data_IF_186027589837
#
_entry.id   IF_186027589837
#
_cell.length_a   1.000
_cell.length_b   1.000
_cell.length_c   1.000
_cell.angle_alpha   90.00
_cell.angle_beta   90.00
_cell.angle_gamma   90.00
#
_symmetry.space_group_name_H-M   'P 1'
#
loop_
_entity.id
_entity.type
_entity.pdbx_description
1 polymer ?
#
# COMPACT_ATOMS: atom_id res chain seq x y z
N UNK A 1 25.89 8.61 15.34
CA UNK A 1 25.30 8.61 14.08
C UNK A 1 24.12 8.18 14.01
N UNK A 2 23.16 8.80 13.63
CA UNK A 2 21.94 7.96 13.51
C UNK A 2 21.23 7.06 12.38
N UNK A 3 20.52 6.10 13.12
CA UNK A 3 20.23 4.76 12.55
C UNK A 3 19.92 5.16 10.93
N UNK A 4 20.67 4.37 9.68
CA UNK A 4 19.74 4.71 8.62
C UNK A 4 18.44 4.10 8.43
N UNK A 5 17.80 4.73 7.74
CA UNK A 5 16.35 3.83 6.83
C UNK A 5 16.41 3.98 5.58
N UNK A 6 15.71 3.05 5.08
CA UNK A 6 14.69 2.67 4.25
C UNK A 6 13.47 2.82 3.81
N UNK A 7 13.04 4.09 3.29
CA UNK A 7 11.22 3.95 3.51
C UNK A 7 10.69 3.12 2.22
N UNK A 8 9.88 2.62 2.41
CA UNK A 8 9.23 1.24 1.69
C UNK A 8 7.68 1.44 1.55
N UNK A 9 7.05 1.38 0.85
CA UNK A 9 5.73 1.37 0.73
C UNK A 9 4.93 0.59 -0.38
N UNK A 10 4.10 -0.35 -0.43
CA UNK A 10 3.26 -1.64 -1.48
C UNK A 10 2.03 -1.90 -1.11
N UNK A 11 1.21 -1.86 -2.09
CA UNK A 11 -0.04 -1.35 -2.45
C UNK A 11 -0.34 -2.41 -3.72
N UNK A 12 -1.61 -3.47 -3.74
CA UNK A 12 -2.61 -3.94 -5.00
C UNK A 12 -3.26 -3.00 -5.87
N UNK A 13 -3.02 -3.40 -7.05
CA UNK A 13 -4.27 -2.39 -7.97
C UNK A 13 -4.69 -3.71 -8.83
N UNK A 14 -5.88 -3.43 -9.14
CA UNK A 14 -6.82 -4.25 -9.83
C UNK A 14 -6.46 -4.19 -11.21
N UNK A 15 -5.84 -4.82 -12.05
CA UNK A 15 -5.95 -4.67 -13.76
C UNK A 15 -6.84 -5.58 -14.68
N UNK A 16 -7.86 -4.67 -15.49
CA UNK A 16 -8.71 -5.45 -17.00
C UNK A 16 -8.21 -6.29 -17.24
N UNK A 17 -8.47 -7.47 -17.12
CA UNK A 17 -7.97 -8.43 -18.11
C UNK A 17 -8.78 -9.38 -18.99
N UNK A 18 -8.25 -10.13 -20.04
CA UNK A 18 -9.05 -10.68 -21.18
C UNK A 18 -8.69 -12.05 -21.74
N UNK A 19 -9.19 -12.81 -21.25
CA UNK A 19 -9.07 -14.55 -21.94
C UNK A 19 -9.89 -14.05 -23.08
N UNK A 20 -8.99 -15.08 -23.98
CA UNK A 20 -9.70 -15.38 -25.13
C UNK A 20 -9.50 -16.83 -25.73
N UNK A 21 -10.75 -17.46 -26.22
CA UNK A 21 -10.93 -18.86 -26.75
C UNK A 21 -10.33 -18.91 -28.18
N UNK A 22 -9.28 -18.84 -27.78
CA UNK A 22 -8.22 -19.22 -29.34
C UNK A 22 -9.07 -20.37 -30.52
N UNK A 23 -9.46 -21.18 -30.01
CA UNK A 23 -10.18 -22.01 -30.62
C UNK A 23 -11.50 -21.67 -31.28
N UNK A 24 -11.79 -20.81 -30.85
CA UNK A 24 -13.42 -20.06 -31.43
C UNK A 24 -13.10 -19.58 -32.86
N UNK A 25 -14.59 -20.13 -33.97
CA UNK A 25 -14.37 -18.85 -34.79
C UNK A 25 -14.15 -17.65 -35.25
N UNK A 26 -15.08 -17.25 -34.47
CA UNK A 26 -15.02 -15.82 -34.35
C UNK A 26 -14.43 -15.10 -32.87
N UNK A 27 -13.19 -14.97 -32.75
CA UNK A 27 -12.16 -14.33 -31.37
C UNK A 27 -13.20 -13.05 -30.70
N UNK A 28 -14.25 -12.80 -31.32
CA UNK A 28 -14.61 -11.46 -30.28
C UNK A 28 -15.58 -11.36 -30.08
N UNK A 29 -15.99 -12.97 -29.70
CA UNK A 29 -17.35 -13.71 -28.98
C UNK A 29 -16.84 -14.79 -27.97
N UNK A 30 -17.14 -14.87 -27.08
CA UNK A 30 -17.05 -15.72 -25.92
C UNK A 30 -15.38 -15.07 -25.00
N UNK A 31 -15.36 -13.94 -25.01
CA UNK A 31 -14.64 -13.33 -24.12
C UNK A 31 -14.92 -13.49 -23.10
N UNK A 32 -14.10 -13.87 -22.33
CA UNK A 32 -14.22 -13.62 -20.45
C UNK A 32 -13.44 -12.76 -19.91
N UNK A 33 -13.69 -11.83 -19.43
CA UNK A 33 -13.73 -10.55 -18.55
C UNK A 33 -13.08 -10.84 -16.89
N UNK A 34 -12.37 -10.25 -16.43
CA UNK A 34 -12.06 -10.13 -15.31
C UNK A 34 -10.86 -9.15 -14.65
N UNK A 35 -10.89 -8.94 -13.29
CA UNK A 35 -9.79 -8.46 -12.46
C UNK A 35 -9.16 -8.89 -11.96
N UNK A 36 -7.56 -8.96 -12.46
CA UNK A 36 -6.23 -9.59 -11.76
C UNK A 36 -5.50 -8.54 -10.65
N UNK A 37 -4.70 -8.84 -10.07
CA UNK A 37 -4.09 -8.00 -8.92
C UNK A 37 -2.75 -7.74 -9.40
N UNK A 38 -2.78 -6.71 -9.59
CA UNK A 38 -1.04 -6.40 -9.82
C UNK A 38 -0.53 -5.82 -8.02
N UNK A 39 0.69 -5.94 -7.74
CA UNK A 39 0.90 -5.61 -6.51
C UNK A 39 2.30 -4.42 -7.10
N UNK A 40 2.58 -3.25 -6.74
CA UNK A 40 3.83 -2.32 -6.64
C UNK A 40 3.93 -2.18 -5.12
N UNK A 41 5.09 -1.89 -5.42
CA UNK A 41 6.55 -1.51 -4.33
C UNK A 41 7.42 -0.63 -5.07
N UNK A 42 7.33 0.44 -3.73
CA UNK A 42 8.76 0.96 -4.24
C UNK A 42 9.72 1.44 -2.82
N UNK A 43 10.55 1.64 -2.89
CA UNK A 43 11.64 1.87 -1.66
C UNK A 43 12.29 2.80 -2.20
N UNK A 44 13.18 3.88 -0.96
CA UNK A 44 14.34 4.37 -1.54
C UNK A 44 15.19 5.04 0.20
N UNK A 45 15.76 5.00 0.02
CA UNK A 45 17.24 5.74 1.44
C UNK A 45 15.88 6.93 1.60
N UNK A 46 15.81 7.20 3.28
CA UNK A 46 15.76 7.95 4.21
C UNK A 46 16.43 9.68 2.82
N UNK A 47 15.38 10.72 2.48
CA UNK A 47 15.74 11.94 2.18
C UNK A 47 16.38 11.80 0.93
N UNK A 48 16.42 11.24 0.34
CA UNK A 48 16.50 10.79 -1.45
C UNK A 48 14.76 10.72 -2.20
N UNK A 49 14.79 11.30 -2.91
CA UNK A 49 13.73 12.09 -3.63
C UNK A 49 13.67 10.71 -4.95
N UNK A 50 14.38 9.98 -5.34
CA UNK A 50 14.55 8.66 -6.28
C UNK A 50 13.91 7.35 -6.04
N UNK A 51 13.05 7.30 -6.05
CA UNK A 51 12.52 5.57 -5.18
C UNK A 51 12.74 4.63 -6.50
N UNK A 52 13.29 3.30 -6.32
CA UNK A 52 13.48 2.39 -6.81
C UNK A 52 12.01 1.64 -6.94
N UNK A 53 11.40 0.91 -7.85
CA UNK A 53 10.34 0.10 -8.15
C UNK A 53 10.05 -1.10 -8.13
N UNK A 54 9.61 -2.03 -7.52
CA UNK A 54 9.18 -3.32 -8.10
C UNK A 54 7.85 -3.34 -8.23
N UNK A 55 7.67 -4.67 -9.15
CA UNK A 55 6.02 -4.65 -9.43
C UNK A 55 6.17 -6.56 -9.61
N UNK A 56 5.26 -7.02 -9.32
CA UNK A 56 4.15 -8.49 -9.70
C UNK A 56 3.14 -8.33 -10.58
N UNK A 57 3.03 -9.19 -11.04
CA UNK A 57 1.52 -9.30 -11.92
C UNK A 57 1.24 -10.62 -11.88
N UNK A 58 -0.13 -10.65 -10.92
CA UNK A 58 -0.43 -12.27 -10.46
C UNK A 58 0.59 -12.93 -9.41
N UNK A 59 0.98 -14.29 -9.28
CA UNK A 59 2.16 -15.00 -8.48
C UNK A 59 1.06 -15.06 -7.10
N UNK A 60 1.83 -15.25 -6.09
CA UNK A 60 1.64 -15.24 -5.07
C UNK A 60 1.79 -14.04 -3.77
N UNK A 61 1.38 -13.76 -2.74
CA UNK A 61 1.49 -12.89 -2.00
C UNK A 61 3.29 -12.50 -1.19
N UNK A 62 4.06 -14.17 -1.15
CA UNK A 62 5.26 -14.09 -0.70
C UNK A 62 6.32 -13.88 -1.89
N UNK A 63 5.80 -14.08 -3.16
CA UNK A 63 6.45 -13.47 -4.29
C UNK A 63 6.33 -12.45 -4.21
N UNK A 64 5.58 -11.30 -4.19
CA UNK A 64 5.45 -9.78 -3.94
C UNK A 64 6.61 -9.14 -2.62
N UNK A 65 6.40 -10.19 -1.41
CA UNK A 65 7.51 -9.75 -0.10
C UNK A 65 8.40 -9.83 -0.76
N UNK A 66 9.04 -11.31 -1.72
CA UNK A 66 10.42 -10.98 -2.41
C UNK A 66 11.09 -10.12 -3.38
N UNK A 67 9.82 -9.59 -3.94
CA UNK A 67 10.36 -8.05 -4.41
C UNK A 67 10.37 -6.66 -3.96
N UNK A 68 9.80 -6.81 -2.78
CA UNK A 68 9.63 -5.77 -1.83
C UNK A 68 11.08 -5.87 -1.43
N UNK A 69 11.71 -7.22 -1.07
CA UNK A 69 12.42 -7.26 -0.17
C UNK A 69 14.09 -6.92 -1.31
N UNK A 70 13.89 -7.37 -2.84
CA UNK A 70 14.57 -6.54 -3.94
C UNK A 70 14.62 -5.26 -3.76
N UNK A 71 13.40 -4.64 -4.14
CA UNK A 71 13.66 -3.00 -4.03
C UNK A 71 13.92 -2.43 -3.01
N UNK A 72 14.17 -2.95 -1.96
CA UNK A 72 14.28 -2.35 -0.61
C UNK A 72 15.91 -2.56 -0.36
N UNK A 73 16.79 -3.52 -1.16
CA UNK A 73 17.96 -3.59 -1.10
C UNK A 73 18.52 -2.85 -2.34
N UNK A 74 18.35 -2.77 -3.34
CA UNK A 74 18.24 -1.52 -4.43
C UNK A 74 18.31 -0.17 -4.27
N UNK A 75 17.28 -0.15 -3.20
CA UNK A 75 17.32 1.12 -2.46
C UNK A 75 18.29 1.26 -1.00
N UNK A 76 19.20 0.64 -1.10
CA UNK A 76 20.29 0.79 -0.43
C UNK A 76 20.01 0.00 1.32
N UNK A 77 18.90 -0.91 1.34
CA UNK A 77 18.60 -1.77 2.51
C UNK A 77 19.73 -3.09 2.46
N UNK A 78 20.54 -3.08 4.09
CA UNK A 78 21.66 -4.47 4.31
C UNK A 78 21.51 -4.43 5.69
N UNK A 79 22.69 -4.64 6.46
CA UNK A 79 22.94 -4.66 7.74
C UNK A 79 22.80 -4.18 8.95
N UNK A 80 23.09 -2.93 8.45
CA UNK A 80 23.38 -1.83 9.15
C UNK A 80 22.35 -1.04 9.01
N UNK A 81 20.89 -1.21 7.86
CA UNK A 81 19.98 -0.31 8.04
C UNK A 81 18.08 -0.66 8.67
N UNK A 82 17.34 0.10 8.81
CA UNK A 82 16.32 -0.19 9.58
C UNK A 82 15.50 0.30 8.33
N UNK A 83 14.10 -0.89 7.73
CA UNK A 83 13.00 -0.63 7.01
C UNK A 83 11.89 -0.25 7.51
N UNK A 84 11.48 1.33 7.34
CA UNK A 84 10.18 2.05 7.46
C UNK A 84 9.50 2.01 6.57
N UNK A 85 8.25 0.68 6.65
CA UNK A 85 6.90 0.71 5.76
C UNK A 85 5.99 1.23 6.25
N UNK A 86 5.11 1.67 5.16
CA UNK A 86 4.02 2.45 5.57
C UNK A 86 3.26 2.03 4.11
N UNK A 87 1.37 1.48 4.84
CA UNK A 87 0.35 1.33 4.28
C UNK A 87 -0.86 1.41 4.92
N UNK A 88 -1.87 1.16 4.46
CA UNK A 88 -3.30 1.12 4.57
C UNK A 88 -3.90 -0.04 5.50
N UNK A 89 -3.15 -0.85 6.20
CA UNK A 89 -3.08 -2.32 6.78
C UNK A 89 -3.59 -3.12 6.41
N UNK A 90 -3.67 -3.37 5.24
CA UNK A 90 -3.78 -4.75 4.46
C UNK A 90 -2.72 -5.73 5.08
N UNK A 91 -3.03 -6.73 5.63
CA UNK A 91 -2.70 -7.48 6.59
C UNK A 91 -1.56 -8.61 5.77
N UNK A 92 -1.57 -9.08 4.66
CA UNK A 92 -0.78 -10.04 4.32
C UNK A 92 0.71 -8.67 3.47
N UNK A 93 0.52 -7.30 3.46
CA UNK A 93 1.83 -6.53 3.53
C UNK A 93 2.20 -6.69 5.00
N UNK A 94 1.56 -6.73 6.14
CA UNK A 94 1.89 -6.11 7.14
C UNK A 94 2.96 -7.46 7.27
N UNK A 95 2.75 -9.17 7.05
CA UNK A 95 3.40 -9.75 6.90
C UNK A 95 4.40 -10.25 6.17
N UNK A 96 4.35 -9.96 5.05
CA UNK A 96 5.51 -9.78 4.35
C UNK A 96 6.54 -8.72 4.56
N UNK A 97 6.18 -7.58 5.27
CA UNK A 97 7.41 -7.12 6.05
C UNK A 97 7.74 -7.11 7.49
N UNK A 98 7.09 -8.32 8.39
CA UNK A 98 7.90 -8.90 9.37
C UNK A 98 8.73 -9.86 8.49
N UNK A 99 8.03 -11.11 7.70
CA UNK A 99 8.73 -11.79 7.36
C UNK A 99 9.87 -11.94 6.48
N UNK A 100 10.41 -10.46 5.52
CA UNK A 100 11.21 -10.08 5.18
C UNK A 100 12.42 -9.53 5.90
N UNK A 101 12.01 -8.88 6.52
CA UNK A 101 12.65 -7.77 7.34
C UNK A 101 13.14 -7.87 8.61
N UNK A 102 12.28 -8.85 9.18
CA UNK A 102 12.31 -9.56 10.74
C UNK A 102 12.70 -8.37 11.27
N UNK A 103 13.11 -8.43 12.53
CA UNK A 103 13.96 -7.01 13.78
C UNK A 103 14.42 -5.61 12.98
N UNK A 104 14.74 -6.04 11.60
CA UNK A 104 14.91 -4.77 11.01
C UNK A 104 14.01 -3.85 10.08
N UNK A 105 12.47 -4.59 10.41
CA UNK A 105 11.27 -4.00 9.97
C UNK A 105 9.91 -3.38 10.42
N UNK A 106 9.57 -2.41 10.05
CA UNK A 106 8.75 -1.38 11.17
C UNK A 106 7.53 -1.05 10.15
N UNK A 107 6.36 -1.92 10.19
CA UNK A 107 4.96 -1.65 9.11
C UNK A 107 4.49 0.17 10.36
N UNK A 108 4.35 0.79 9.30
CA UNK A 108 3.49 1.96 10.22
C UNK A 108 2.07 2.38 9.71
N UNK A 109 0.72 2.04 9.91
CA UNK A 109 -0.25 2.70 9.52
C UNK A 109 -0.36 4.20 8.53
N UNK A 110 -0.82 3.76 7.68
CA UNK A 110 -1.20 5.18 6.68
C UNK A 110 -2.12 6.30 8.03
N UNK A 111 -1.43 7.00 8.47
CA UNK A 111 -1.95 8.18 9.33
C UNK A 111 -3.47 8.84 9.14
N UNK A 112 -3.61 9.12 7.65
CA UNK A 112 -4.85 9.74 6.50
C UNK A 112 -5.84 8.32 6.16
N UNK A 113 -5.55 7.10 6.14
CA UNK A 113 -6.00 6.17 6.15
C UNK A 113 -6.80 5.99 7.63
N UNK A 114 -6.28 5.98 8.65
CA UNK A 114 -6.42 6.04 9.82
C UNK A 114 -7.82 7.00 10.07
N UNK A 115 -7.75 8.07 9.71
CA UNK A 115 -8.29 9.25 9.54
C UNK A 115 -9.58 9.06 8.84
N UNK A 116 -9.72 8.35 7.86
CA UNK A 116 -10.89 8.10 7.01
C UNK A 116 -11.78 7.09 8.31
N UNK A 117 -11.01 6.20 8.96
CA UNK A 117 -12.15 5.27 9.96
C UNK A 117 -12.41 6.40 11.12
N UNK A 118 -11.84 7.26 11.83
CA UNK A 118 -12.01 8.27 12.71
C UNK A 118 -13.33 8.97 12.14
N UNK A 119 -13.07 9.41 11.18
CA UNK A 119 -14.35 10.79 10.29
C UNK A 119 -15.09 9.93 10.23
N UNK A 120 -15.29 8.58 9.50
CA UNK A 120 -16.13 7.63 9.66
C UNK A 120 -17.35 7.18 11.30
N UNK A 121 -16.62 7.11 12.07
CA UNK A 121 -16.78 7.38 13.42
C UNK A 121 -17.11 8.35 14.06
N UNK A 122 -16.47 9.57 13.86
CA UNK A 122 -16.55 10.71 14.30
C UNK A 122 -18.60 11.08 14.45
N UNK A 123 -19.36 10.91 13.36
CA UNK A 123 -20.78 10.99 13.21
C UNK A 123 -21.77 10.43 14.49
N UNK A 124 -20.97 9.45 15.07
CA UNK A 124 -21.76 8.25 15.70
C UNK A 124 -21.28 8.72 17.32
N UNK A 125 -19.77 9.22 17.51
CA UNK A 125 -19.08 9.10 18.94
C UNK A 125 -19.47 10.66 19.61
N UNK A 126 -20.59 11.80 18.46
CA UNK A 126 -20.44 13.13 19.47
C UNK A 126 -21.95 13.24 18.89
N UNK A 127 -22.53 14.40 19.99
CA UNK A 127 -23.99 15.15 19.01
C UNK A 127 -23.70 15.59 17.64
N UNK A 128 -24.18 15.64 16.79
CA UNK A 128 -24.14 16.16 15.54
C UNK A 128 -23.61 17.78 15.46
N UNK A 129 -23.43 18.81 16.18
CA UNK A 129 -22.55 19.63 16.62
C UNK A 129 -21.49 19.30 17.15
N UNK A 130 -20.85 18.85 17.30
CA UNK A 130 -19.80 18.27 18.12
C UNK A 130 -18.48 17.74 16.91
N UNK A 131 -18.72 16.88 15.98
CA UNK A 131 -18.18 15.49 15.38
C UNK A 131 -16.63 15.93 14.70
N UNK A 132 -16.41 17.65 14.35
CA UNK A 132 -15.08 17.79 13.66
C UNK A 132 -14.30 18.22 14.96
N UNK A 133 -14.89 18.51 16.23
CA UNK A 133 -14.34 18.99 17.33
C UNK A 133 -13.53 17.47 17.85
N UNK A 134 -14.37 16.63 17.94
CA UNK A 134 -14.31 14.98 18.31
C UNK A 134 -13.10 14.36 17.01
N UNK A 135 -13.06 14.84 15.99
CA UNK A 135 -12.63 13.92 15.40
C UNK A 135 -11.00 14.78 15.28
N UNK A 136 -10.81 16.28 15.53
CA UNK A 136 -9.72 17.01 15.43
C UNK A 136 -9.24 16.57 16.91
N UNK A 137 -9.73 16.03 18.16
CA UNK A 137 -9.16 16.10 19.37
C UNK A 137 -8.70 14.37 19.23
N UNK A 138 -9.39 13.63 18.21
CA UNK A 138 -8.66 12.26 18.61
C UNK A 138 -7.42 12.31 17.74
N UNK A 139 -7.69 12.87 16.76
CA UNK A 139 -6.51 13.18 15.52
C UNK A 139 -5.17 13.53 15.85
N UNK A 140 -5.23 15.09 17.15
CA UNK A 140 -4.32 15.14 18.04
C UNK A 140 -4.13 13.74 18.89
N UNK A 141 -4.73 13.25 19.28
CA UNK A 141 -4.03 12.13 20.41
C UNK A 141 -3.09 10.85 19.86
N UNK A 142 -3.70 10.71 18.53
CA UNK A 142 -2.96 10.27 17.56
C UNK A 142 -1.85 10.28 17.22
N UNK A 143 -1.57 11.70 16.97
CA UNK A 143 -0.42 12.41 16.51
C UNK A 143 0.71 12.26 18.11
N UNK A 144 0.06 12.14 19.12
CA UNK A 144 0.87 12.30 20.41
C UNK A 144 0.81 11.20 20.54
N UNK A 145 0.95 10.13 19.86
CA UNK A 145 0.76 8.26 20.44
C UNK A 145 0.23 8.22 21.86
N UNK A 146 -1.38 8.39 21.70
CA UNK A 146 -2.15 8.22 22.53
C UNK A 146 -3.22 7.36 22.02
N UNK A 147 -2.89 6.02 20.98
CA UNK A 147 -3.72 4.88 20.70
C UNK A 147 -5.09 4.38 21.75
N UNK A 148 -4.61 4.08 22.55
CA UNK A 148 -5.06 3.78 23.71
C UNK A 148 -6.33 4.62 23.88
N UNK A 149 -5.84 5.75 24.49
CA UNK A 149 -6.98 6.83 25.17
C UNK A 149 -7.68 6.72 23.45
N UNK A 150 -7.98 7.00 22.12
CA UNK A 150 -8.38 7.03 21.19
C UNK A 150 -9.25 5.61 21.46
N UNK A 151 -8.75 4.83 21.76
CA UNK A 151 -9.91 3.55 21.46
C UNK A 151 -10.33 3.28 22.32
N UNK A 152 -10.39 3.80 23.57
CA UNK A 152 -11.28 3.98 24.79
C UNK A 152 -12.15 4.59 24.14
N UNK A 153 -11.89 5.97 24.25
CA UNK A 153 -13.24 6.78 23.35
C UNK A 153 -14.23 6.53 22.92
N UNK A 154 -13.84 5.53 22.03
CA UNK A 154 -14.57 4.74 21.14
C UNK A 154 -15.78 3.79 21.76
N UNK A 155 -14.98 2.71 23.23
CA UNK A 155 -15.99 1.88 23.51
C UNK A 155 -17.20 1.87 23.72
N UNK A 156 -17.94 3.53 24.54
CA UNK A 156 -18.90 3.68 24.74
C UNK A 156 -20.30 3.87 24.18
N UNK A 157 -19.78 3.81 22.05
CA UNK A 157 -20.59 4.13 21.19
C UNK A 157 -20.38 3.20 20.41
N UNK A 158 -19.79 1.76 20.85
CA UNK A 158 -20.01 0.84 19.72
C UNK A 158 -21.29 -0.02 19.29
N UNK A 159 -21.50 -0.01 18.01
CA UNK A 159 -22.66 -0.29 17.72
C UNK A 159 -22.98 -2.19 18.18
N UNK A 160 -24.17 -2.73 18.25
CA UNK A 160 -24.34 -3.85 18.47
C UNK A 160 -23.92 -4.94 17.33
N UNK A 161 -23.64 -6.06 17.64
CA UNK A 161 -23.44 -7.33 16.78
C UNK A 161 -23.94 -7.57 15.78
N UNK A 162 -25.57 -7.05 15.76
CA UNK A 162 -26.42 -7.45 15.27
C UNK A 162 -27.07 -6.06 14.04
N UNK A 163 -26.04 -5.28 14.43
CA UNK A 163 -25.73 -4.46 12.79
C UNK A 163 -25.03 -4.84 12.09
N UNK A 164 -25.03 -4.93 10.83
CA UNK A 164 -24.22 -5.36 9.30
C UNK A 164 -23.06 -3.85 9.17
N UNK A 165 -21.88 -4.27 9.82
CA UNK A 165 -20.86 -3.78 9.33
C UNK A 165 -20.52 -2.65 8.81
N UNK A 166 -20.95 -2.66 7.98
CA UNK A 166 -21.56 -1.72 6.67
C UNK A 166 -22.12 -0.51 7.74
N UNK A 167 -23.39 -0.55 8.52
CA UNK A 167 -24.00 0.43 9.23
C UNK A 167 -22.82 0.19 10.36
N UNK A 168 -21.77 0.01 10.75
CA UNK A 168 -21.18 -0.05 12.10
C UNK A 168 -20.03 0.93 11.98
N UNK A 169 -19.96 2.44 11.59
CA UNK A 169 -18.18 2.89 11.51
C UNK A 169 -17.51 2.61 12.75
N UNK A 170 -18.58 2.56 14.14
CA UNK A 170 -17.47 3.29 15.26
C UNK A 170 -17.27 1.89 15.68
N UNK A 171 -17.79 0.04 15.77
CA UNK A 171 -16.99 -0.48 15.49
C UNK A 171 -15.72 -1.05 14.16
N UNK A 172 -15.85 -0.77 13.27
CA UNK A 172 -15.13 -0.48 12.13
C UNK A 172 -13.66 -0.20 12.83
N UNK A 173 -13.76 1.53 13.11
CA UNK A 173 -12.85 2.30 13.55
C UNK A 173 -12.17 1.50 14.79
N UNK A 174 -13.30 1.16 15.74
CA UNK A 174 -12.37 0.64 16.64
C UNK A 174 -11.69 -1.38 16.77
N UNK A 175 -12.09 -1.86 15.80
CA UNK A 175 -11.16 -3.28 15.44
C UNK A 175 -10.26 -2.53 14.66
N UNK A 176 -10.12 -1.92 13.69
CA UNK A 176 -9.34 -1.36 12.70
C UNK A 176 -8.14 -0.99 13.58
N UNK A 177 -7.86 -0.25 15.18
CA UNK A 177 -7.49 0.40 15.91
C UNK A 177 -6.53 -0.56 16.44
N UNK A 178 -7.57 -1.33 17.58
CA UNK A 178 -7.40 -2.38 18.40
C UNK A 178 -6.40 -3.48 18.33
N UNK A 179 -6.43 -3.76 16.80
CA UNK A 179 -5.64 -4.46 16.24
C UNK A 179 -4.22 -4.42 15.66
N UNK A 180 -3.93 -2.95 15.74
CA UNK A 180 -3.05 -2.72 15.06
C UNK A 180 -2.17 -1.37 16.07
N UNK A 181 -2.70 -1.41 17.19
CA UNK A 181 -2.21 -0.35 18.45
C UNK A 181 -0.27 -0.48 18.23
N UNK A 182 0.25 -1.64 17.99
CA UNK A 182 1.87 -1.58 17.67
C UNK A 182 2.00 -0.86 16.55
N UNK A 183 1.35 -0.43 15.11
CA UNK A 183 2.01 0.17 14.04
C UNK A 183 1.11 1.51 14.12
N UNK A 184 1.01 1.91 15.15
CA UNK A 184 0.67 3.60 15.30
C UNK A 184 1.53 4.71 15.93
N UNK A 185 2.57 3.95 16.27
CA UNK A 185 3.75 4.86 16.96
C UNK A 185 4.25 6.33 15.81
N UNK A 186 3.45 6.58 15.59
CA UNK A 186 3.42 7.99 14.95
C UNK A 186 4.28 9.15 15.74
N UNK A 187 4.93 9.22 16.71
CA UNK A 187 5.59 10.30 17.26
C UNK A 187 6.67 9.61 17.26
N UNK A 188 7.38 8.42 17.28
CA UNK A 188 8.36 7.83 17.14
C UNK A 188 8.95 7.93 15.08
N UNK A 189 7.88 7.86 15.01
CA UNK A 189 8.17 7.91 13.41
C UNK A 189 8.14 9.35 12.72
N UNK A 190 7.65 10.73 13.45
CA UNK A 190 7.84 12.14 13.27
C UNK A 190 9.17 12.47 13.82
N UNK A 191 9.25 11.91 15.04
CA UNK A 191 11.19 12.11 15.97
C UNK A 191 11.70 12.06 14.73
N UNK A 192 11.56 10.70 14.28
CA UNK A 192 12.59 10.32 13.24
C UNK A 192 12.84 10.76 12.22
N UNK A 193 11.85 11.49 11.10
CA UNK A 193 11.64 12.14 10.49
C UNK A 193 11.39 11.43 9.28
N UNK A 194 10.59 10.37 9.83
CA UNK A 194 9.90 8.85 8.99
C UNK A 194 8.48 9.43 8.56
N UNK A 195 8.68 9.22 7.40
CA UNK A 195 6.98 9.15 6.36
C UNK A 195 5.72 8.41 7.28
N UNK A 196 4.45 9.51 7.39
CA UNK A 196 3.39 8.41 7.96
C UNK A 196 1.85 8.20 7.32
N UNK A 197 2.28 8.34 6.37
CA UNK A 197 1.39 8.31 5.04
C UNK A 197 1.85 7.58 3.56
N UNK A 198 1.33 7.01 2.70
CA UNK A 198 1.63 5.98 1.38
C UNK A 198 1.52 6.82 0.37
N UNK A 199 1.33 8.01 0.40
CA UNK A 199 0.80 9.14 -0.34
C UNK A 199 2.09 8.59 -2.20
N UNK A 200 3.14 8.22 -1.54
CA UNK A 200 3.79 8.00 -3.04
C UNK A 200 3.98 6.74 -3.67
N UNK A 201 3.04 5.46 -3.00
CA UNK A 201 2.46 4.78 -3.65
C UNK A 201 1.77 5.02 -4.61
N UNK A 202 0.87 5.36 -4.22
CA UNK A 202 -1.29 5.88 -4.50
C UNK A 202 -0.25 6.84 -5.78
N UNK A 203 0.75 7.64 -5.85
CA UNK A 203 1.19 8.22 -6.96
C UNK A 203 1.85 7.24 -7.83
N UNK A 204 2.72 6.66 -7.67
CA UNK A 204 3.84 5.09 -8.08
C UNK A 204 2.47 4.76 -8.85
N UNK A 205 1.08 3.78 -8.40
CA UNK A 205 0.29 3.76 -9.00
C UNK A 205 -0.28 4.17 -10.10
N UNK A 206 -0.41 5.65 -10.43
CA UNK A 206 -0.95 6.85 -11.09
C UNK A 206 -0.24 6.70 -12.24
N UNK A 207 0.93 6.75 -12.32
CA UNK A 207 2.16 7.00 -12.65
C UNK A 207 2.51 5.30 -13.57
N UNK A 208 2.87 4.31 -13.02
CA UNK A 208 3.46 3.12 -13.24
C UNK A 208 2.31 2.35 -14.04
N UNK A 209 0.98 1.75 -13.39
CA UNK A 209 -0.22 1.24 -13.81
C UNK A 209 -1.14 1.60 -14.39
N UNK A 210 -2.08 2.47 -13.77
CA UNK A 210 -2.80 3.06 -14.10
C UNK A 210 -2.61 4.34 -15.30
N UNK A 211 -1.95 4.65 -15.71
CA UNK A 211 -1.78 5.48 -16.82
C UNK A 211 -1.57 4.72 -18.74
N UNK A 212 -0.79 3.46 -18.14
CA UNK A 212 -1.09 2.35 -19.27
C UNK A 212 -2.10 1.08 -19.36
N UNK A 213 -2.07 0.37 -18.10
CA UNK A 213 -2.61 -0.73 -17.59
C UNK A 213 -4.54 -0.68 -17.42
N UNK A 214 -4.62 0.99 -17.25
CA UNK A 214 -5.99 0.76 -16.50
C UNK A 214 -6.72 2.13 -17.76
N UNK A 215 -6.82 2.07 -19.00
CA UNK A 215 -6.95 3.22 -19.62
C UNK A 215 -8.64 2.83 -20.00
N UNK A 216 -9.57 3.72 -20.31
CA UNK A 216 -10.91 3.70 -20.93
C UNK A 216 -10.89 2.39 -21.99
N UNK A 217 -11.13 1.30 -21.93
CA UNK A 217 -11.24 0.23 -23.03
C UNK A 217 -10.39 -0.81 -23.05
N UNK A 218 -9.10 -0.15 -22.69
CA UNK A 218 -8.36 -1.12 -22.41
C UNK A 218 -8.61 -3.05 -21.68
N UNK A 219 -8.16 -3.77 -22.08
CA UNK A 219 -8.33 -4.78 -21.73
C UNK A 219 -6.95 -6.02 -22.20
N UNK A 220 -6.39 -6.62 -21.14
CA UNK A 220 -5.14 -7.38 -21.78
C UNK A 220 -5.21 -8.78 -21.49
N UNK A 221 -4.24 -9.34 -22.30
CA UNK A 221 -4.37 -10.76 -21.96
C UNK A 221 -3.11 -10.98 -20.70
N UNK A 222 -3.06 -11.80 -20.25
CA UNK A 222 -2.56 -11.96 -18.81
C UNK A 222 -0.49 -11.44 -18.76
N UNK A 223 -0.61 -12.63 -19.90
CA UNK A 223 1.47 -12.27 -20.20
C UNK A 223 1.71 -10.84 -20.61
N UNK A 224 0.73 -10.78 -21.89
CA UNK A 224 0.36 -9.03 -21.94
C UNK A 224 0.62 -7.81 -21.07
N UNK A 225 -0.04 -8.09 -19.56
CA UNK A 225 0.15 -7.36 -18.94
C UNK A 225 1.48 -7.59 -17.79
N UNK A 226 1.75 -8.73 -17.66
CA UNK A 226 2.81 -8.98 -16.68
C UNK A 226 4.40 -7.96 -17.84
N UNK A 227 4.26 -8.47 -18.82
CA UNK A 227 5.10 -7.65 -19.67
C UNK A 227 4.88 -6.41 -19.85
N UNK A 228 3.99 -5.87 -20.14
CA UNK A 228 3.67 -4.40 -20.12
C UNK A 228 3.79 -3.62 -18.61
N UNK A 229 3.72 -4.67 -17.49
CA UNK A 229 4.10 -3.60 -16.15
C UNK A 229 5.69 -4.15 -15.95
N UNK A 230 6.20 -4.75 -16.39
CA UNK A 230 8.07 -4.72 -16.26
C UNK A 230 8.53 -3.90 -16.89
N UNK A 231 8.01 -3.63 -17.95
CA UNK A 231 8.40 -2.24 -18.68
C UNK A 231 8.63 -0.66 -18.24
N UNK A 232 6.86 -1.06 -17.54
CA UNK A 232 6.86 0.28 -16.63
C UNK A 232 7.61 0.62 -15.66
N UNK A 233 7.42 -0.22 -14.85
CA UNK A 233 8.57 -0.76 -13.46
C UNK A 233 10.05 -0.01 -13.74
N UNK A 234 10.89 -1.02 -15.31
CA UNK A 234 11.92 -0.55 -15.55
C UNK A 234 11.73 0.83 -16.34
N UNK A 235 10.87 2.01 -16.73
CA UNK A 235 10.94 2.75 -16.71
C UNK A 235 10.86 3.76 -16.18
N UNK A 236 10.28 3.30 -15.02
CA UNK A 236 10.24 4.04 -13.82
C UNK A 236 11.72 4.09 -13.49
N UNK A 237 12.35 3.23 -12.63
CA UNK A 237 13.82 3.17 -12.42
C UNK A 237 14.72 3.36 -13.56
N UNK A 238 14.33 4.24 -14.62
CA UNK A 238 15.06 4.72 -15.21
C UNK A 238 16.11 3.73 -16.45
N UNK A 239 15.89 2.47 -16.31
CA UNK A 239 16.72 1.59 -17.15
C UNK A 239 16.35 1.47 -18.44
N UNK A 240 15.54 2.02 -18.94
CA UNK A 240 14.72 2.07 -20.30
C UNK A 240 16.50 2.02 -21.20
N UNK A 241 16.80 3.45 -20.84
CA UNK A 241 17.96 3.24 -22.22
C UNK A 241 19.39 2.46 -21.77
N UNK A 242 19.66 2.06 -21.02
CA UNK A 242 20.55 0.36 -20.49
C UNK A 242 19.65 -1.10 -21.37
N UNK A 243 18.47 -1.19 -21.44
CA UNK A 243 17.50 -2.18 -21.72
C UNK A 243 17.82 -2.50 -23.41
N UNK A 244 17.72 -1.25 -24.18
CA UNK A 244 17.73 -1.08 -25.13
C UNK A 244 19.31 -1.61 -26.12
N UNK A 245 19.91 -1.21 -25.07
CA UNK A 245 21.71 -1.10 -26.03
C UNK A 245 21.96 -2.90 -25.57
N UNK A 246 21.31 -3.01 -24.43
CA UNK A 246 21.72 -4.84 -23.94
C UNK A 246 21.08 -5.33 -25.06
N UNK A 247 19.53 -5.01 -25.79
CA UNK A 247 18.90 -6.12 -26.86
C UNK A 247 19.46 -5.70 -28.44
N UNK A 248 19.86 -4.51 -28.37
CA UNK A 248 20.71 -4.37 -29.56
C UNK A 248 22.02 -5.02 -29.89
N UNK A 249 22.72 -5.52 -28.88
CA UNK A 249 24.11 -6.05 -28.53
C UNK A 249 24.00 -7.47 -28.66
N UNK A 250 22.53 -8.09 -28.36
CA UNK A 250 22.25 -9.38 -28.52
C UNK A 250 21.40 -10.17 -29.78
N UNK A 251 20.99 -8.98 -30.38
CA UNK A 251 20.29 -9.55 -31.83
C UNK A 251 21.38 -9.19 -32.96
#
# INVERSE_FOLDING_TARGET
MGKAYVIAEMDGSMIPIVEIDETAPDKRKGKKESWKEARLCLAHAKGSATPTFGAIFGGTVEDAGKILFDTACRAGFGKSTFLHAVGDGASWINRQVDEQFGTQGHYLIDFYHVCEYLSAASASCSCLKDKDKWFAKQKKALQDGQAQAVIDTLKPFLEAETVEDSNAPVRACHRYLSNRIEQLDYPTAKSLGLPVGSGEIESAHRYIIQQRLKKSGAWWKSDNAADMLALRVMRGNQQWKHYWRNTAEAA
#
